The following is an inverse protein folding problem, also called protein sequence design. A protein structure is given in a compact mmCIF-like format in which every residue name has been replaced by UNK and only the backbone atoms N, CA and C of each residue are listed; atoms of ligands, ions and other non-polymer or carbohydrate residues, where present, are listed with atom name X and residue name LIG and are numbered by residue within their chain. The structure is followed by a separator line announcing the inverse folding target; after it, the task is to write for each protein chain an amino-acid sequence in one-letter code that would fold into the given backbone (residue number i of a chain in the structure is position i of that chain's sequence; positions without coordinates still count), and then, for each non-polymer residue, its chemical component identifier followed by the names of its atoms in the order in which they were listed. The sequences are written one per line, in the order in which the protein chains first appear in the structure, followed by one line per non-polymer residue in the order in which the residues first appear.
data_IF_218286376959
#
_entry.id   IF_218286376959
#
_cell.length_a   1.000
_cell.length_b   1.000
_cell.length_c   1.000
_cell.angle_alpha   90.00
_cell.angle_beta   90.00
_cell.angle_gamma   90.00
#
_symmetry.space_group_name_H-M   'P 1'
#
loop_
_entity.id
_entity.type
_entity.pdbx_description
1 polymer ?
#
# COMPACT_ATOMS: atom_id res chain seq x y z
N UNK A 1 -6.80 28.59 -8.73
CA UNK A 1 -6.46 26.54 -8.91
C UNK A 1 -7.15 26.23 -9.14
N UNK A 2 -7.43 24.99 -9.89
CA UNK A 2 -8.28 24.20 -10.14
C UNK A 2 -8.19 22.50 -9.36
N UNK A 3 -8.54 22.46 -8.41
CA UNK A 3 -8.49 20.93 -7.25
C UNK A 3 -9.45 20.01 -8.16
N UNK A 4 -9.46 18.92 -7.97
CA UNK A 4 -10.05 17.51 -8.06
C UNK A 4 -9.30 16.53 -7.00
N UNK A 5 -10.67 16.11 -6.36
CA UNK A 5 -10.95 15.08 -4.90
C UNK A 5 -11.19 14.42 -5.14
N UNK A 6 -10.83 12.75 -5.44
CA UNK A 6 -11.83 11.68 -5.17
C UNK A 6 -11.60 10.81 -4.82
N UNK A 7 -12.66 10.03 -4.22
CA UNK A 7 -12.58 8.74 -3.19
C UNK A 7 -13.74 8.27 -3.02
N UNK A 8 -13.42 6.66 -2.88
CA UNK A 8 -14.71 6.41 -2.26
C UNK A 8 -15.38 7.05 -0.92
N UNK A 9 -17.23 6.82 -0.71
CA UNK A 9 -17.33 6.87 -0.06
C UNK A 9 -17.22 6.71 1.80
N UNK A 10 -16.51 7.42 3.03
CA UNK A 10 -16.10 6.91 3.95
C UNK A 10 -14.38 7.68 3.89
N UNK A 11 -14.09 7.80 2.83
CA UNK A 11 -12.39 7.62 3.16
C UNK A 11 -11.54 9.40 3.40
N UNK A 12 -12.57 10.00 4.07
CA UNK A 12 -12.45 11.89 4.69
C UNK A 12 -12.37 12.69 3.57
N UNK A 13 -12.62 12.55 2.05
CA UNK A 13 -12.61 13.77 1.12
C UNK A 13 -13.20 15.02 1.99
N UNK A 14 -14.40 14.81 2.54
CA UNK A 14 -15.49 16.02 3.36
C UNK A 14 -14.54 16.36 4.50
N UNK A 15 -13.81 15.73 4.99
CA UNK A 15 -12.88 16.09 6.46
C UNK A 15 -11.72 16.92 6.00
N UNK A 16 -11.02 16.58 4.61
CA UNK A 16 -10.25 17.07 4.27
C UNK A 16 -10.76 18.31 3.18
N UNK A 17 -11.71 18.36 2.95
CA UNK A 17 -12.56 19.94 2.24
C UNK A 17 -12.84 20.96 3.70
N UNK A 18 -13.15 20.09 4.30
CA UNK A 18 -13.31 21.01 5.90
C UNK A 18 -12.29 21.82 6.30
N UNK A 19 -10.75 21.14 5.71
CA UNK A 19 -9.72 21.54 6.50
C UNK A 19 -9.12 23.02 5.64
N UNK A 20 -9.54 22.99 4.56
CA UNK A 20 -9.34 23.38 3.18
C UNK A 20 -10.30 25.17 3.77
N UNK A 21 -11.69 24.69 4.35
CA UNK A 21 -12.38 25.82 4.44
C UNK A 21 -11.75 26.94 5.63
N UNK A 22 -11.17 26.07 6.56
CA UNK A 22 -10.95 26.64 7.65
C UNK A 22 -9.69 26.94 7.68
N UNK A 23 -8.40 26.41 6.49
CA UNK A 23 -7.27 27.57 6.57
C UNK A 23 -7.67 28.73 5.45
N UNK A 24 -8.84 28.63 4.39
CA UNK A 24 -9.42 29.81 3.91
C UNK A 24 -10.06 30.40 4.93
N UNK A 25 -10.84 30.26 5.31
CA UNK A 25 -11.20 31.32 6.68
C UNK A 25 -10.18 32.06 7.63
N UNK A 26 -9.31 31.47 8.06
CA UNK A 26 -8.49 31.69 8.79
C UNK A 26 -7.66 33.16 7.82
N UNK A 27 -7.38 32.75 6.84
CA UNK A 27 -7.52 33.72 5.62
C UNK A 27 -7.39 35.34 5.24
N UNK A 28 -9.38 35.00 5.96
CA UNK A 28 -10.48 35.55 5.83
C UNK A 28 -10.59 35.43 4.09
N UNK A 29 -10.57 34.43 3.47
CA UNK A 29 -10.84 34.19 2.31
C UNK A 29 -12.50 33.70 2.24
N UNK A 30 -13.27 34.75 1.37
CA UNK A 30 -14.63 33.91 1.40
C UNK A 30 -14.61 32.42 0.77
N UNK A 31 -15.31 31.50 1.20
CA UNK A 31 -16.09 30.08 0.85
C UNK A 31 -16.92 30.59 0.35
N UNK A 32 -17.38 29.22 -0.84
CA UNK A 32 -18.88 28.91 -1.36
C UNK A 32 -18.69 27.44 -1.14
N UNK A 33 -19.10 26.68 -0.84
CA UNK A 33 -19.93 25.26 -0.28
C UNK A 33 -21.00 24.63 -0.82
N UNK A 34 -21.07 23.85 -1.02
CA UNK A 34 -22.56 22.87 -0.96
C UNK A 34 -22.30 21.31 0.12
N UNK A 35 -21.42 21.27 1.11
CA UNK A 35 -21.04 20.03 1.75
C UNK A 35 -22.23 20.08 2.67
N UNK A 36 -23.07 19.14 2.10
CA UNK A 36 -24.11 18.72 3.18
C UNK A 36 -23.94 18.20 4.69
N UNK A 37 -24.36 19.54 5.55
CA UNK A 37 -24.28 19.02 7.19
C UNK A 37 -22.90 20.20 7.43
N UNK A 38 -22.59 20.55 6.66
CA UNK A 38 -21.33 21.56 7.58
C UNK A 38 -22.23 22.74 8.58
N UNK A 39 -21.44 22.88 9.60
CA UNK A 39 -21.71 23.78 10.65
C UNK A 39 -20.97 24.77 10.57
N UNK A 40 -21.43 26.21 9.82
CA UNK A 40 -20.52 27.15 9.66
C UNK A 40 -20.09 27.97 11.12
N UNK A 41 -21.19 27.74 11.91
CA UNK A 41 -20.79 28.32 13.34
C UNK A 41 -19.77 27.67 14.18
N UNK A 42 -18.68 26.84 13.50
CA UNK A 42 -17.35 26.38 14.51
C UNK A 42 -16.20 26.52 13.68
N UNK A 43 -16.76 27.29 13.11
CA UNK A 43 -15.23 27.87 12.44
C UNK A 43 -14.97 29.88 13.21
N UNK A 44 -14.11 30.25 12.85
CA UNK A 44 -13.69 31.33 13.75
C UNK A 44 -15.05 32.57 12.75
N UNK A 45 -14.62 32.48 11.32
CA UNK A 45 -15.79 33.84 10.88
C UNK A 45 -17.01 32.98 10.33
N UNK A 46 -17.94 32.59 10.66
CA UNK A 46 -19.17 32.16 10.17
C UNK A 46 -19.65 33.10 9.00
N UNK A 47 -19.44 34.53 9.33
CA UNK A 47 -19.76 35.25 8.05
C UNK A 47 -19.75 35.13 6.49
N UNK A 48 -18.76 34.66 6.55
CA UNK A 48 -17.64 34.60 5.06
C UNK A 48 -18.01 33.18 4.99
N UNK A 49 -18.47 32.20 5.04
CA UNK A 49 -18.92 31.26 4.53
C UNK A 49 -20.53 30.85 4.32
N UNK A 50 -20.60 30.45 2.74
CA UNK A 50 -21.52 30.69 2.18
C UNK A 50 -22.02 29.42 1.40
N UNK A 51 -23.73 28.94 0.83
CA UNK A 51 -23.88 28.11 0.14
C UNK A 51 -23.12 28.68 -1.66
N UNK A 52 -22.37 27.30 -2.09
CA UNK A 52 -22.05 27.66 -3.19
C UNK A 52 -23.06 27.69 -4.58
N UNK A 53 -23.23 28.87 -5.12
CA UNK A 53 -24.15 29.06 -6.79
C UNK A 53 -23.86 28.03 -7.39
N UNK A 54 -24.64 27.51 -8.40
CA UNK A 54 -24.67 26.60 -9.37
C UNK A 54 -23.48 26.64 -10.26
N UNK A 55 -23.31 27.83 -10.95
CA UNK A 55 -22.71 28.81 -11.21
C UNK A 55 -21.24 29.77 -10.43
N UNK A 56 -20.12 28.97 -10.27
CA UNK A 56 -19.03 29.67 -10.08
C UNK A 56 -18.58 31.65 -10.24
N UNK A 57 -19.26 31.46 -11.13
CA UNK A 57 -19.09 33.21 -11.60
C UNK A 57 -19.53 33.90 -10.86
N UNK A 58 -20.64 33.32 -10.14
CA UNK A 58 -21.61 34.61 -9.53
C UNK A 58 -20.98 34.84 -7.57
N UNK A 59 -19.70 33.89 -7.43
CA UNK A 59 -18.86 34.41 -6.68
C UNK A 59 -17.81 35.71 -6.37
N UNK A 60 -17.83 36.09 -5.68
CA UNK A 60 -16.82 37.82 -5.50
C UNK A 60 -15.29 36.71 -5.97
N UNK A 61 -14.85 38.33 -6.61
CA UNK A 61 -13.34 37.93 -7.14
C UNK A 61 -12.50 37.43 -5.98
N UNK A 62 -11.46 36.06 -5.62
CA UNK A 62 -10.72 35.68 -4.94
C UNK A 62 -11.52 35.13 -3.80
N UNK A 63 -12.82 34.03 -4.42
CA UNK A 63 -13.16 33.34 -3.49
C UNK A 63 -12.67 31.64 -3.46
N UNK A 64 -13.03 31.08 -2.90
CA UNK A 64 -13.17 29.46 -2.81
C UNK A 64 -13.79 28.92 -3.04
N UNK A 65 -14.29 28.44 -3.93
CA UNK A 65 -15.80 27.72 -3.77
C UNK A 65 -15.79 25.89 -4.49
N UNK A 66 -16.04 25.24 -3.36
CA UNK A 66 -16.01 24.17 -3.21
C UNK A 66 -17.80 23.15 -3.58
N UNK A 67 -17.27 22.31 -4.52
CA UNK A 67 -18.86 21.35 -5.30
C UNK A 67 -18.48 20.32 -4.21
N UNK A 68 -19.21 19.87 -3.38
CA UNK A 68 -19.16 18.22 -2.98
C UNK A 68 -20.47 17.70 -3.99
N UNK A 69 -19.69 16.04 -4.25
CA UNK A 69 -20.53 15.47 -5.39
C UNK A 69 -20.93 16.20 -6.72
N UNK A 70 -20.15 17.22 -7.32
CA UNK A 70 -19.93 17.92 -8.30
C UNK A 70 -20.40 17.13 -9.41
N UNK A 71 -20.80 15.81 -9.40
CA UNK A 71 -21.33 15.53 -10.59
C UNK A 71 -22.86 15.09 -10.60
N UNK A 72 -22.78 16.04 -9.81
CA UNK A 72 -25.07 16.21 -9.76
C UNK A 72 -25.21 17.12 -11.08
N UNK A 73 -26.41 16.93 -11.61
CA UNK A 73 -26.70 17.24 -13.17
C UNK A 73 -26.93 18.55 -13.13
N UNK A 74 -26.90 19.30 -12.14
CA UNK A 74 -27.03 20.90 -11.72
C UNK A 74 -25.86 21.75 -12.01
N UNK A 75 -24.95 20.78 -11.92
CA UNK A 75 -23.35 21.07 -11.53
C UNK A 75 -22.43 20.70 -12.93
N UNK A 76 -21.88 19.92 -12.20
CA UNK A 76 -20.55 19.82 -13.36
C UNK A 76 -20.72 17.92 -14.06
N UNK A 77 -21.63 17.28 -13.96
CA UNK A 77 -21.81 15.91 -14.49
C UNK A 77 -20.87 15.55 -16.11
N UNK A 78 -20.16 14.52 -16.08
CA UNK A 78 -19.62 13.71 -17.22
C UNK A 78 -21.03 13.64 -18.23
N UNK A 79 -20.55 14.39 -19.25
CA UNK A 79 -21.57 14.10 -20.74
C UNK A 79 -20.87 12.99 -21.54
N UNK A 80 -21.42 12.31 -22.34
CA UNK A 80 -21.09 11.70 -23.50
C UNK A 80 -20.70 12.25 -24.76
N UNK A 81 -20.58 14.06 -24.74
CA UNK A 81 -21.07 14.67 -26.14
C UNK A 81 -19.05 14.70 -26.30
N UNK A 82 -19.07 14.42 -27.42
CA UNK A 82 -17.57 14.60 -27.88
C UNK A 82 -17.81 15.98 -29.12
N UNK A 83 -17.48 17.47 -28.91
CA UNK A 83 -17.53 18.78 -29.15
C UNK A 83 -16.99 19.69 -28.36
N UNK A 84 -17.92 21.03 -28.87
CA UNK A 84 -17.68 22.13 -27.85
C UNK A 84 -18.34 22.14 -26.98
N UNK A 85 -17.47 22.72 -25.96
CA UNK A 85 -18.21 22.83 -24.60
C UNK A 85 -19.21 24.02 -24.88
N UNK A 86 -20.49 23.92 -24.62
CA UNK A 86 -21.65 24.99 -24.72
C UNK A 86 -21.54 25.19 -23.41
N UNK A 87 -21.38 25.00 -22.44
CA UNK A 87 -21.45 25.44 -21.22
C UNK A 87 -20.35 26.47 -20.72
N UNK A 88 -21.10 27.62 -20.65
CA UNK A 88 -20.04 29.36 -20.31
C UNK A 88 -18.98 28.89 -19.31
N UNK A 89 -20.18 27.81 -17.67
CA UNK A 89 -19.27 27.88 -16.44
C UNK A 89 -18.14 27.50 -16.46
N UNK A 90 -17.99 26.09 -17.37
CA UNK A 90 -16.39 25.28 -17.67
C UNK A 90 -16.21 26.00 -19.01
N UNK A 91 -16.38 26.65 -20.18
CA UNK A 91 -14.93 27.91 -20.57
C UNK A 91 -14.93 29.16 -20.11
N UNK A 92 -15.53 29.54 -18.85
CA UNK A 92 -14.60 30.41 -18.32
C UNK A 92 -13.62 29.68 -17.26
N UNK A 93 -13.48 28.65 -16.88
CA UNK A 93 -12.95 28.34 -15.79
C UNK A 93 -11.43 28.32 -16.53
N UNK A 94 -11.24 28.50 -17.77
CA UNK A 94 -9.76 28.57 -18.33
C UNK A 94 -8.98 29.84 -17.56
N UNK A 95 -9.92 30.83 -17.52
CA UNK A 95 -9.63 32.02 -17.29
C UNK A 95 -9.27 32.58 -15.68
N UNK A 96 -10.62 31.17 -14.78
CA UNK A 96 -10.28 31.49 -13.18
C UNK A 96 -9.52 32.17 -12.39
N UNK A 97 -8.05 32.07 -13.02
CA UNK A 97 -6.91 32.70 -12.16
C UNK A 97 -7.09 33.88 -12.33
N UNK A 98 -7.53 34.92 -13.47
CA UNK A 98 -7.44 36.20 -12.96
C UNK A 98 -8.67 36.87 -12.13
N UNK A 99 -9.97 35.89 -11.73
CA UNK A 99 -10.39 36.65 -11.04
C UNK A 99 -10.32 36.32 -9.47
N UNK A 100 -8.70 35.32 -9.49
CA UNK A 100 -8.37 35.30 -8.47
C UNK A 100 -9.07 33.28 -7.34
N UNK A 101 -10.02 33.33 -8.46
CA UNK A 101 -11.05 31.86 -7.81
C UNK A 101 -10.31 30.45 -7.55
N UNK A 102 -10.52 29.96 -6.52
CA UNK A 102 -9.72 28.50 -6.65
C UNK A 102 -11.58 27.82 -6.10
N UNK A 103 -11.19 26.63 -7.08
CA UNK A 103 -12.18 25.60 -7.29
C UNK A 103 -11.54 24.45 -7.12
N UNK A 104 -12.54 23.90 -5.84
CA UNK A 104 -12.28 22.79 -5.80
C UNK A 104 -13.78 21.60 -6.04
N UNK A 105 -13.34 20.67 -6.75
CA UNK A 105 -14.24 19.53 -6.96
C UNK A 105 -13.74 17.94 -6.34
N UNK A 106 -15.27 17.93 -5.74
CA UNK A 106 -15.01 16.67 -4.94
C UNK A 106 -15.79 15.57 -5.58
N UNK A 107 -15.51 13.95 -5.83
CA UNK A 107 -16.43 13.44 -6.50
C UNK A 107 -15.73 11.91 -6.45
N UNK A 108 -16.52 10.82 -6.55
CA UNK A 108 -15.98 9.27 -5.96
C UNK A 108 -14.84 8.74 -7.00
N UNK A 109 -15.24 9.71 -8.81
CA UNK A 109 -13.86 8.70 -9.78
C UNK A 109 -14.39 9.99 -10.70
N UNK A 110 -12.95 10.20 -10.80
CA UNK A 110 -12.62 11.93 -12.15
C UNK A 110 -13.77 11.50 -13.16
N UNK A 111 -14.40 10.26 -13.61
CA UNK A 111 -14.64 9.82 -14.49
C UNK A 111 -16.04 10.39 -14.81
N UNK A 112 -16.84 11.08 -13.22
CA UNK A 112 -17.93 11.41 -13.00
C UNK A 112 -18.04 12.37 -13.44
N UNK A 113 -16.49 13.32 -13.46
CA UNK A 113 -17.19 14.90 -13.37
C UNK A 113 -16.87 15.39 -15.54
N UNK A 114 -17.29 16.33 -15.49
CA UNK A 114 -17.04 17.04 -16.92
C UNK A 114 -15.31 16.56 -17.46
N UNK A 115 -15.18 16.30 -18.75
CA UNK A 115 -13.71 16.00 -19.38
C UNK A 115 -13.62 17.37 -19.27
N UNK A 116 -13.52 18.96 -19.50
CA UNK A 116 -12.85 20.11 -19.37
C UNK A 116 -12.77 20.49 -17.90
N UNK A 117 -13.21 20.21 -16.97
CA UNK A 117 -12.39 20.27 -15.99
C UNK A 117 -11.41 19.48 -15.34
N UNK A 118 -11.75 17.83 -15.64
CA UNK A 118 -10.41 16.94 -15.79
C UNK A 118 -8.90 17.38 -16.30
N UNK A 119 -9.07 18.43 -17.70
CA UNK A 119 -8.43 19.25 -18.52
C UNK A 119 -7.52 19.97 -17.17
N UNK A 120 -8.37 20.90 -16.74
CA UNK A 120 -8.00 22.13 -16.37
C UNK A 120 -7.74 21.94 -14.55
N UNK A 121 -7.90 20.27 -14.11
CA UNK A 121 -7.20 20.43 -13.16
C UNK A 121 -5.66 20.48 -12.96
N UNK A 122 -5.20 21.62 -11.95
CA UNK A 122 -3.65 21.58 -12.02
C UNK A 122 -3.17 20.85 -10.67
N UNK A 123 -4.18 20.51 -9.44
CA UNK A 123 -4.16 19.43 -8.76
C UNK A 123 -4.91 18.14 -8.63
N UNK A 124 -4.45 16.88 -8.76
CA UNK A 124 -5.82 16.01 -8.38
C UNK A 124 -4.91 15.26 -7.05
N UNK A 125 -6.19 15.19 -5.90
CA UNK A 125 -5.61 14.09 -4.83
C UNK A 125 -6.99 13.03 -4.77
N UNK A 126 -6.58 11.86 -4.96
CA UNK A 126 -7.03 10.84 -4.40
C UNK A 126 -6.85 10.35 -3.19
N UNK A 127 -7.86 9.74 -2.24
CA UNK A 127 -7.82 9.24 -0.88
C UNK A 127 -8.42 7.70 -1.16
N UNK A 128 -7.21 6.94 -0.92
CA UNK A 128 -7.31 5.59 -0.70
C UNK A 128 -7.12 5.09 0.84
N UNK A 129 -8.61 4.71 1.49
CA UNK A 129 -8.54 4.21 2.76
C UNK A 129 -9.12 2.64 2.51
N UNK A 130 -7.79 2.17 3.62
CA UNK A 130 -7.83 0.41 3.71
C UNK A 130 -8.99 0.41 5.23
N UNK A 131 -9.44 -0.53 4.95
CA UNK A 131 -10.75 -0.86 5.85
C UNK A 131 -9.93 -1.19 7.32
N UNK A 132 -10.55 0.09 8.13
CA UNK A 132 -10.79 -0.21 9.77
C UNK A 132 -9.23 1.32 10.05
N UNK A 133 -8.60 1.50 9.50
CA UNK A 133 -7.82 2.73 9.77
C UNK A 133 -8.44 4.01 9.89
N UNK A 134 -7.48 4.86 10.66
CA UNK A 134 -8.63 5.49 10.92
C UNK A 134 -7.78 7.20 10.49
N UNK A 135 -7.64 6.71 8.96
CA UNK A 135 -6.61 7.54 7.81
C UNK A 135 -7.22 7.13 6.80
N UNK A 136 -6.29 7.78 5.88
CA UNK A 136 -6.41 7.50 4.68
C UNK A 136 -5.16 7.70 3.69
N UNK A 137 -4.63 7.27 3.02
CA UNK A 137 -3.41 7.47 2.36
C UNK A 137 -3.89 8.13 0.93
N UNK A 138 -2.87 9.54 1.27
CA UNK A 138 -3.40 10.87 0.03
C UNK A 138 -2.35 10.60 -1.09
N UNK A 139 -2.96 10.23 -2.38
CA UNK A 139 -2.04 10.43 -3.75
C UNK A 139 -2.36 11.73 -4.78
N UNK A 140 -1.60 12.10 -4.64
CA UNK A 140 -1.39 13.80 -5.19
C UNK A 140 -0.52 13.29 -6.76
N UNK A 141 -1.16 13.96 -7.49
CA UNK A 141 -0.75 14.36 -9.25
C UNK A 141 -1.01 15.83 -9.45
N UNK A 142 -0.47 16.76 -10.40
CA UNK A 142 -0.42 17.55 -10.86
C UNK A 142 -0.84 18.08 -12.44
N UNK A 143 -2.41 16.76 -12.25
CA UNK A 143 -2.99 16.69 -13.57
C UNK A 143 -4.03 15.70 -12.53
N UNK A 144 -4.83 15.89 -13.60
CA UNK A 144 -5.86 14.57 -13.54
C UNK A 144 -5.65 13.40 -13.92
N UNK A 145 -5.38 12.08 -12.84
CA UNK A 145 -5.30 10.71 -13.26
C UNK A 145 -6.42 9.99 -13.47
N UNK A 146 -6.87 9.64 -14.45
CA UNK A 146 -8.05 9.07 -14.84
C UNK A 146 -8.08 7.72 -14.20
N UNK A 147 -7.21 6.92 -13.70
CA UNK A 147 -7.29 5.70 -12.61
C UNK A 147 -6.59 5.63 -11.72
N UNK A 148 -7.09 6.42 -10.91
CA UNK A 148 -5.97 6.89 -9.38
C UNK A 148 -6.02 5.22 -8.43
N UNK A 149 -6.71 4.32 -8.59
CA UNK A 149 -6.20 3.00 -7.90
C UNK A 149 -5.29 2.45 -8.67
N UNK A 150 -5.13 2.19 -9.74
CA UNK A 150 -4.14 1.83 -10.08
C UNK A 150 -2.57 1.75 -9.79
N UNK A 151 -2.19 0.95 -8.98
CA UNK A 151 -0.83 0.59 -8.29
C UNK A 151 -0.28 1.76 -9.73
N UNK A 152 0.14 1.65 -10.47
CA UNK A 152 1.02 1.69 -11.26
C UNK A 152 1.04 3.47 -11.59
N UNK A 153 -0.01 3.89 -11.50
CA UNK A 153 -0.16 5.53 -11.34
C UNK A 153 -0.36 6.30 -9.60
N UNK A 154 -0.54 5.11 -8.93
CA UNK A 154 -0.19 5.40 -7.34
C UNK A 154 1.24 5.14 -7.06
N UNK A 155 2.50 4.69 -7.44
CA UNK A 155 3.86 4.71 -7.14
C UNK A 155 4.10 5.98 -8.48
N UNK A 156 3.26 6.90 -9.19
CA UNK A 156 3.95 7.91 -9.97
C UNK A 156 3.71 8.96 -9.41
N UNK A 157 2.50 8.70 -8.33
CA UNK A 157 2.17 9.62 -7.11
C UNK A 157 2.47 10.41 -5.94
N UNK A 158 2.69 11.89 -5.64
CA UNK A 158 3.34 12.17 -4.28
C UNK A 158 2.20 11.44 -3.35
N UNK A 159 2.86 10.30 -2.33
CA UNK A 159 1.83 9.95 -1.32
C UNK A 159 1.92 9.99 0.09
N UNK A 160 1.00 10.17 0.71
CA UNK A 160 1.27 10.95 2.37
C UNK A 160 0.09 10.33 3.09
N UNK A 161 0.39 9.62 4.27
CA UNK A 161 -0.40 9.07 5.21
C UNK A 161 -1.22 9.97 5.80
N UNK A 162 -2.43 10.57 5.27
CA UNK A 162 -3.09 11.69 5.82
C UNK A 162 -4.46 11.17 7.35
N UNK A 163 -3.88 11.73 8.05
CA UNK A 163 -4.73 10.92 9.71
C UNK A 163 -5.69 11.67 9.47
N UNK A 164 -6.80 10.82 9.84
CA UNK A 164 -8.07 12.16 9.97
C UNK A 164 -8.41 13.05 11.37
N UNK A 165 -8.04 14.44 10.77
CA UNK A 165 -7.71 15.45 12.09
C UNK A 165 -9.20 15.40 13.04
N UNK A 166 -9.35 14.73 14.64
CA UNK A 166 -10.10 14.96 15.00
C UNK A 166 -11.46 15.89 15.44
N UNK A 167 -10.66 17.36 15.38
CA UNK A 167 -11.43 18.36 15.50
C UNK A 167 -12.25 18.84 14.92
N UNK A 168 -12.29 17.97 13.43
CA UNK A 168 -13.24 18.47 12.00
C UNK A 168 -14.51 17.76 12.34
N UNK A 169 -14.63 16.64 13.03
CA UNK A 169 -15.72 16.28 13.31
C UNK A 169 -16.90 16.85 13.81
N UNK A 170 -16.29 17.73 14.77
CA UNK A 170 -17.56 18.47 15.17
C UNK A 170 -18.42 19.69 14.17
N UNK A 171 -17.19 20.02 13.68
CA UNK A 171 -17.56 21.09 12.40
C UNK A 171 -18.57 20.82 11.36
N UNK A 172 -19.26 18.98 11.19
CA UNK A 172 -19.95 18.48 9.94
C UNK A 172 -20.64 17.66 10.37
N UNK A 173 -21.41 17.17 10.54
CA UNK A 173 -22.93 15.94 10.73
C UNK A 173 -23.13 15.12 9.96
N UNK A 174 -22.01 14.30 10.07
CA UNK A 174 -22.19 13.23 8.64
C UNK A 174 -23.76 12.28 8.44
N UNK A 175 -24.13 12.40 7.35
CA UNK A 175 -25.75 11.32 7.38
C UNK A 175 -25.35 10.04 7.74
N UNK A 176 -26.29 9.91 8.97
CA UNK A 176 -26.37 8.19 9.32
C UNK A 176 -26.82 7.20 8.32
N UNK A 177 -26.74 7.24 7.19
CA UNK A 177 -26.83 5.60 6.87
C UNK A 177 -25.32 5.66 5.51
N UNK A 178 -24.32 4.76 6.58
CA UNK A 178 -24.11 3.78 5.70
C UNK A 178 -22.53 3.19 6.89
N UNK A 179 -23.54 2.56 7.35
CA UNK A 179 -22.90 1.45 8.75
C UNK A 179 -22.28 0.30 7.96
N UNK A 180 -20.87 0.73 7.67
CA UNK A 180 -20.05 -0.59 8.21
C UNK A 180 -19.43 -0.27 9.75
N UNK A 181 -20.53 -1.06 10.32
CA UNK A 181 -19.62 -1.25 11.71
C UNK A 181 -18.46 -2.48 11.36
N UNK A 182 -16.87 -2.40 11.89
CA UNK A 182 -16.20 -3.13 11.63
C UNK A 182 -16.77 -4.47 12.29
N UNK A 183 -17.34 -5.92 11.45
CA UNK A 183 -17.42 -7.06 11.95
C UNK A 183 -16.13 -7.55 11.65
N UNK A 184 -15.43 -8.04 12.72
CA UNK A 184 -13.84 -8.79 12.66
C UNK A 184 -14.59 -10.22 11.73
N UNK A 185 -14.27 -11.23 10.81
CA UNK A 185 -15.00 -12.07 9.85
C UNK A 185 -14.81 -13.03 10.87
N UNK A 186 -15.99 -13.86 10.61
CA UNK A 186 -16.07 -14.80 12.05
C UNK A 186 -14.98 -15.90 11.76
N UNK A 187 -14.82 -15.69 11.04
CA UNK A 187 -13.25 -16.87 10.82
C UNK A 187 -12.27 -16.52 11.02
N UNK A 188 -11.95 -15.17 11.94
CA UNK A 188 -10.99 -14.70 12.31
C UNK A 188 -11.19 -14.99 13.99
N UNK A 189 -12.40 -14.24 14.33
CA UNK A 189 -13.19 -15.19 15.36
C UNK A 189 -12.78 -16.47 16.08
N UNK A 190 -13.40 -17.16 15.46
CA UNK A 190 -13.61 -18.73 15.50
C UNK A 190 -12.23 -18.91 15.82
N UNK A 191 -10.65 -18.48 14.85
CA UNK A 191 -9.60 -19.14 14.56
C UNK A 191 -8.79 -18.69 16.39
N UNK A 192 -9.01 -16.95 16.79
CA UNK A 192 -8.76 -16.99 17.79
C UNK A 192 -9.46 -17.46 19.42
N UNK A 193 -10.61 -17.76 19.27
CA UNK A 193 -11.05 -18.86 19.96
C UNK A 193 -10.59 -20.22 20.33
N UNK A 194 -10.07 -20.37 19.55
CA UNK A 194 -9.67 -21.75 19.30
C UNK A 194 -7.86 -21.83 19.56
N UNK A 195 -7.41 -20.93 19.20
CA UNK A 195 -6.19 -19.99 19.13
C UNK A 195 -5.21 -19.82 20.59
N UNK A 196 -5.82 -18.89 21.17
CA UNK A 196 -5.61 -18.83 22.76
C UNK A 196 -5.95 -20.14 23.75
N UNK A 197 -7.13 -20.66 23.83
CA UNK A 197 -7.12 -21.75 24.61
C UNK A 197 -6.16 -22.93 24.11
N UNK A 198 -5.42 -23.06 22.85
CA UNK A 198 -4.96 -24.45 22.68
C UNK A 198 -2.98 -23.34 22.96
N UNK A 199 -3.23 -22.62 23.00
CA UNK A 199 -1.81 -22.19 23.39
C UNK A 199 -1.64 -22.33 24.82
N UNK A 200 -2.45 -21.93 25.76
CA UNK A 200 -2.27 -21.88 26.85
C UNK A 200 -2.71 -23.28 27.66
N UNK A 201 -3.31 -24.38 26.81
CA UNK A 201 -2.98 -25.30 26.76
C UNK A 201 -1.69 -25.84 26.40
N UNK A 202 -0.93 -25.68 25.74
CA UNK A 202 0.94 -26.31 25.53
C UNK A 202 1.55 -25.28 26.64
N UNK A 203 1.29 -24.77 26.84
CA UNK A 203 2.46 -23.59 27.84
C UNK A 203 2.09 -24.47 28.96
N UNK A 204 0.35 -24.54 29.94
CA UNK A 204 0.67 -25.52 30.95
C UNK A 204 1.06 -27.06 30.69
N UNK A 205 1.19 -27.65 29.80
CA UNK A 205 2.11 -29.21 29.45
C UNK A 205 3.02 -28.83 29.20
N UNK A 206 3.50 -27.87 28.65
CA UNK A 206 5.34 -27.52 28.56
C UNK A 206 5.72 -27.09 30.41
N UNK A 207 4.70 -26.34 31.08
CA UNK A 207 5.25 -26.54 32.15
C UNK A 207 5.13 -27.10 33.22
N UNK A 208 4.44 -28.58 33.17
CA UNK A 208 4.63 -29.75 33.40
C UNK A 208 5.01 -30.74 32.98
N UNK A 209 5.88 -30.37 32.12
CA UNK A 209 6.77 -31.40 31.51
C UNK A 209 8.08 -31.24 31.98
N UNK A 210 8.66 -31.77 33.29
CA UNK A 210 10.02 -31.69 33.84
C UNK A 210 11.00 -32.74 32.90
N UNK A 211 11.27 -31.97 31.85
CA UNK A 211 12.35 -33.04 31.36
C UNK A 211 13.82 -31.59 30.89
N UNK A 212 13.77 -30.92 31.98
CA UNK A 212 15.33 -30.16 31.98
C UNK A 212 16.14 -30.63 33.78
N UNK A 213 16.27 -31.30 33.76
CA UNK A 213 17.47 -31.74 34.78
C UNK A 213 18.74 -31.38 34.36
N UNK A 214 19.46 -30.32 34.94
CA UNK A 214 20.66 -30.06 34.38
C UNK A 214 22.16 -31.07 35.53
N UNK A 215 22.40 -31.84 34.63
CA UNK A 215 23.16 -33.20 35.19
C UNK A 215 24.79 -32.14 34.75
N UNK A 216 25.51 -32.34 35.71
CA UNK A 216 26.63 -31.58 36.21
C UNK A 216 27.62 -32.15 35.16
N UNK A 217 28.75 -31.33 34.90
CA UNK A 217 30.21 -31.47 34.29
C UNK A 217 30.82 -32.34 35.12
N UNK A 218 31.58 -33.25 34.55
CA UNK A 218 33.05 -33.80 34.92
C UNK A 218 33.92 -33.59 33.56
N UNK A 219 35.52 -33.19 33.75
CA UNK A 219 36.30 -32.96 32.63
C UNK A 219 37.22 -34.01 33.14
N UNK A 220 37.87 -34.72 31.48
CA UNK A 220 38.99 -34.68 31.07
C UNK A 220 39.67 -34.71 29.45
N UNK A 221 40.42 -33.92 29.73
CA UNK A 221 41.59 -33.76 28.20
C UNK A 221 41.64 -35.18 27.24
N UNK A 222 41.57 -34.73 26.00
CA UNK A 222 43.15 -34.61 25.03
C UNK A 222 43.60 -35.33 24.25
N UNK A 223 43.55 -35.51 23.09
CA UNK A 223 45.27 -35.42 21.91
C UNK A 223 44.20 -35.91 20.30
N UNK A 224 44.96 -34.89 19.83
CA UNK A 224 45.82 -34.79 18.54
C UNK A 224 45.47 -35.81 17.63
N UNK A 225 44.87 -35.16 16.03
CA UNK A 225 45.97 -35.08 15.49
C UNK A 225 46.07 -35.78 14.23
N UNK A 226 46.55 -35.72 12.76
CA UNK A 226 46.27 -34.53 11.88
C UNK A 226 46.24 -35.11 10.48
N UNK A 227 45.79 -33.93 9.40
CA UNK A 227 45.67 -34.01 8.17
C UNK A 227 46.21 -34.67 7.05
N UNK A 228 45.99 -35.05 5.33
CA UNK A 228 46.01 -34.42 4.25
C UNK A 228 45.53 -34.65 3.29
N UNK A 229 44.77 -33.78 2.30
CA UNK A 229 45.15 -33.91 1.13
C UNK A 229 44.13 -35.26 0.13
N UNK A 230 43.72 -35.31 -1.25
CA UNK A 230 44.38 -34.89 -1.89
C UNK A 230 43.28 -34.23 -3.47
N UNK A 231 43.97 -33.75 -4.66
CA UNK A 231 43.41 -33.41 -5.30
C UNK A 231 42.48 -33.77 -6.16
N UNK A 232 42.21 -32.88 -7.33
CA UNK A 232 40.99 -33.09 -9.10
C UNK A 232 41.97 -34.07 -9.92
N UNK A 233 41.41 -34.00 -11.07
CA UNK A 233 41.35 -34.63 -12.41
C UNK A 233 40.71 -35.76 -12.29
N UNK A 234 40.14 -36.17 -13.93
CA UNK A 234 40.13 -35.48 -14.92
C UNK A 234 39.03 -36.37 -15.71
N UNK A 235 38.34 -35.67 -16.72
CA UNK A 235 38.05 -36.07 -18.52
C UNK A 235 37.26 -37.38 -18.40
N UNK A 236 36.06 -37.40 -19.17
CA UNK A 236 36.07 -37.07 -20.60
C UNK A 236 35.91 -38.72 -21.00
N UNK A 237 34.60 -39.23 -21.72
CA UNK A 237 34.19 -39.06 -22.83
C UNK A 237 32.85 -39.76 -23.40
N UNK A 238 32.25 -39.85 -24.78
CA UNK A 238 30.82 -40.18 -25.09
C UNK A 238 30.68 -41.70 -25.25
N UNK A 239 29.58 -41.39 -25.85
CA UNK A 239 28.80 -42.20 -27.35
C UNK A 239 28.24 -43.48 -26.38
N UNK A 240 27.17 -43.84 -26.17
CA UNK A 240 25.74 -45.01 -26.20
C UNK A 240 24.55 -44.16 -26.85
N UNK A 241 23.55 -44.93 -27.88
CA UNK A 241 22.33 -44.46 -28.30
C UNK A 241 20.99 -44.43 -27.75
N UNK A 242 20.03 -43.70 -27.72
CA UNK A 242 18.57 -43.55 -27.12
C UNK A 242 17.99 -44.86 -26.38
N UNK A 243 17.95 -44.54 -25.37
CA UNK A 243 16.94 -45.50 -24.24
C UNK A 243 15.57 -44.77 -24.47
N UNK A 244 15.01 -45.19 -24.14
CA UNK A 244 13.81 -44.31 -23.97
C UNK A 244 13.40 -43.89 -22.11
N UNK A 245 14.36 -44.03 -21.64
CA UNK A 245 14.74 -43.52 -20.11
C UNK A 245 15.59 -42.33 -20.58
N UNK A 246 15.70 -41.01 -20.74
CA UNK A 246 16.41 -40.23 -21.05
C UNK A 246 16.69 -39.86 -19.63
N UNK A 247 17.72 -40.66 -18.66
CA UNK A 247 18.48 -40.54 -17.58
C UNK A 247 19.76 -38.82 -17.66
N UNK A 248 19.68 -39.09 -18.80
CA UNK A 248 20.97 -38.01 -19.47
C UNK A 248 20.79 -36.60 -19.53
N UNK A 249 19.37 -36.38 -18.88
CA UNK A 249 19.07 -34.92 -19.11
C UNK A 249 18.49 -34.27 -17.99
N UNK A 250 19.10 -34.96 -16.91
CA UNK A 250 19.68 -34.54 -15.25
C UNK A 250 19.74 -32.89 -15.58
N UNK A 251 19.69 -32.14 -15.35
CA UNK A 251 20.14 -30.57 -15.40
C UNK A 251 21.23 -30.80 -14.28
N UNK A 252 22.99 -30.22 -14.94
CA UNK A 252 23.92 -30.68 -13.86
C UNK A 252 23.22 -29.87 -13.01
N UNK A 253 23.76 -30.35 -11.60
CA UNK A 253 23.00 -30.09 -10.43
C UNK A 253 24.08 -28.99 -10.05
N UNK A 254 24.69 -27.75 -10.00
CA UNK A 254 26.09 -26.95 -9.67
C UNK A 254 25.71 -26.78 -8.39
N UNK A 255 26.75 -27.74 -7.82
CA UNK A 255 26.91 -27.63 -6.17
C UNK A 255 27.11 -26.43 -5.44
N UNK A 256 26.02 -26.07 -4.48
CA UNK A 256 25.58 -24.82 -3.92
C UNK A 256 26.79 -25.27 -2.84
N UNK A 257 28.40 -24.33 -2.90
CA UNK A 257 29.26 -24.49 -2.50
C UNK A 257 29.40 -23.56 -0.80
N UNK A 258 28.75 -21.87 -1.16
CA UNK A 258 28.03 -21.62 0.15
C UNK A 258 27.15 -20.52 -0.34
N UNK A 259 26.07 -20.35 0.78
CA UNK A 259 25.23 -19.13 0.92
C UNK A 259 25.73 -17.82 2.19
N UNK A 260 24.62 -16.85 1.63
CA UNK A 260 25.20 -15.51 2.35
C UNK A 260 23.55 -14.91 2.28
N UNK A 261 23.06 -15.17 3.87
CA UNK A 261 21.97 -14.13 4.05
C UNK A 261 22.38 -12.93 4.73
N UNK A 262 21.54 -11.90 4.77
CA UNK A 262 21.25 -10.72 4.97
C UNK A 262 20.02 -10.53 6.03
N UNK A 263 19.43 -10.74 6.89
CA UNK A 263 18.57 -10.59 7.20
C UNK A 263 17.90 -9.05 7.96
N UNK A 264 18.61 -8.24 7.66
CA UNK A 264 18.49 -6.74 7.27
C UNK A 264 17.40 -6.38 6.39
N UNK A 265 17.41 -6.79 4.96
CA UNK A 265 17.59 -6.97 3.90
C UNK A 265 16.55 -7.61 3.50
N UNK A 266 16.37 -8.98 4.10
CA UNK A 266 16.03 -10.42 3.43
C UNK A 266 16.03 -10.66 2.26
N UNK A 267 17.79 -10.80 2.55
CA UNK A 267 17.94 -11.31 1.16
C UNK A 267 19.18 -12.30 1.10
N UNK A 268 18.88 -13.63 0.70
CA UNK A 268 19.42 -14.58 0.43
C UNK A 268 20.18 -15.35 -0.76
N UNK A 269 21.44 -15.57 -0.32
CA UNK A 269 22.00 -15.86 -2.12
C UNK A 269 22.63 -16.79 -1.57
N UNK A 270 22.82 -18.03 -2.88
CA UNK A 270 23.98 -18.99 -2.64
C UNK A 270 24.66 -18.95 -3.89
N UNK A 271 26.00 -19.28 -3.84
CA UNK A 271 27.40 -19.12 -4.88
C UNK A 271 27.19 -20.82 -5.38
N UNK A 272 27.33 -20.98 -6.79
CA UNK A 272 28.27 -22.01 -7.22
C UNK A 272 29.92 -22.10 -7.11
N UNK A 273 30.67 -23.26 -7.29
CA UNK A 273 31.75 -23.65 -7.52
C UNK A 273 32.46 -22.43 -7.99
N UNK A 274 31.69 -21.78 -9.42
CA UNK A 274 32.37 -20.34 -10.26
C UNK A 274 32.08 -18.94 -9.21
N UNK A 275 32.05 -18.80 -8.39
CA UNK A 275 31.56 -17.69 -7.47
C UNK A 275 30.09 -16.97 -8.29
N UNK A 276 29.11 -18.05 -9.16
CA UNK A 276 28.48 -17.46 -9.95
C UNK A 276 27.04 -17.70 -8.62
N UNK A 277 25.91 -16.57 -8.88
CA UNK A 277 25.02 -16.62 -8.12
C UNK A 277 24.11 -17.71 -8.94
N UNK A 278 23.67 -18.56 -7.87
CA UNK A 278 22.49 -19.60 -8.01
C UNK A 278 20.96 -18.92 -7.85
N UNK A 279 20.11 -19.30 -8.87
CA UNK A 279 19.05 -18.74 -8.97
C UNK A 279 18.11 -20.28 -8.23
N UNK A 280 17.72 -19.59 -6.76
CA UNK A 280 16.63 -20.49 -5.70
C UNK A 280 16.07 -19.60 -5.52
N UNK A 281 14.88 -20.41 -4.65
CA UNK A 281 14.08 -19.97 -4.30
C UNK A 281 14.66 -19.58 -2.91
N UNK A 282 13.90 -18.00 -2.20
CA UNK A 282 14.61 -17.34 -1.08
C UNK A 282 14.26 -18.29 0.28
N UNK A 283 13.47 -18.94 0.35
CA UNK A 283 12.90 -20.09 1.25
C UNK A 283 13.73 -21.31 1.64
N UNK A 284 14.20 -21.56 0.57
CA UNK A 284 15.16 -22.61 0.07
C UNK A 284 16.94 -22.13 0.10
N UNK A 285 17.12 -21.23 0.05
CA UNK A 285 18.32 -20.57 0.40
C UNK A 285 18.55 -20.80 2.23
N UNK A 286 17.73 -20.00 2.56
CA UNK A 286 17.41 -19.98 4.42
C UNK A 286 18.11 -21.49 4.70
N UNK A 287 17.30 -22.36 4.11
CA UNK A 287 17.06 -24.21 4.66
C UNK A 287 18.63 -24.27 4.37
N UNK A 288 19.21 -24.33 3.04
CA UNK A 288 20.17 -24.71 3.11
C UNK A 288 21.56 -23.79 4.02
N UNK A 289 21.00 -23.05 4.74
CA UNK A 289 21.94 -21.63 5.75
C UNK A 289 22.03 -22.58 6.87
N UNK A 290 20.72 -22.70 7.11
CA UNK A 290 20.06 -23.45 8.19
C UNK A 290 20.49 -25.05 8.55
N UNK A 291 20.53 -25.66 7.48
CA UNK A 291 20.67 -27.68 7.02
C UNK A 291 21.86 -27.61 6.43
N UNK A 292 23.31 -26.83 6.49
CA UNK A 292 24.39 -27.09 5.65
C UNK A 292 24.45 -28.57 5.20
N UNK A 293 24.51 -28.87 3.90
CA UNK A 293 24.89 -30.04 3.11
C UNK A 293 25.92 -30.91 3.68
N UNK A 294 25.63 -32.45 4.18
CA UNK A 294 26.83 -33.28 4.34
C UNK A 294 27.91 -32.88 3.57
N UNK A 295 28.78 -32.49 3.70
CA UNK A 295 30.10 -32.57 2.63
C UNK A 295 30.97 -33.94 2.62
N UNK A 296 30.53 -35.09 3.06
CA UNK A 296 31.18 -36.05 3.20
C UNK A 296 30.51 -36.96 3.58
N UNK A 297 30.36 -38.42 3.38
CA UNK A 297 29.76 -39.99 3.84
C UNK A 297 30.79 -40.32 3.91
N UNK A 298 30.97 -40.88 5.38
CA UNK A 298 32.30 -42.03 5.67
C UNK A 298 31.58 -43.46 5.70
N UNK A 299 31.61 -44.26 4.82
CA UNK A 299 31.38 -45.71 5.06
C UNK A 299 32.36 -46.16 5.42
N UNK A 300 32.10 -46.78 6.67
CA UNK A 300 32.85 -48.27 7.20
C UNK A 300 33.30 -49.44 6.17
N UNK A 301 34.17 -49.91 5.07
CA UNK A 301 34.63 -50.89 4.96
C UNK A 301 35.07 -51.13 5.61
N UNK A 302 34.38 -52.97 5.65
CA UNK A 302 34.75 -53.79 7.03
C UNK A 302 35.55 -54.50 5.90
N UNK A 303 36.69 -54.94 6.25
CA UNK A 303 37.89 -55.36 5.29
C UNK A 303 38.20 -56.87 5.69
N UNK A 304 37.96 -58.21 5.36
CA UNK A 304 37.94 -59.33 5.89
C UNK A 304 39.61 -59.62 5.45
#
# INVERSE_FOLDING_TARGET
MITLMTAVPGSGKTLYAISLIDEANKAGRAVYQNIDGLKPEMFDNPSIIYDAPADWRDTPDGSLVIYDECQQPHLYPANAKRGLVEDERLTAMETHRHTGHDLVFITQAPTFVHHHIRKLTGQHIHFYRARGIQGAMRYEWSHTCDSPNDRKEQQRADSVMWKFPKQYYGYYKSATIHTHKFSMPVKLKILLCFLIPAILYLGYRFSNFSMFSPEKQETIQEQQAPQTTIPTSDKENKDVPDSPYNWTNTPETVPVMGCAANRKINRCMCFGANGATLHMPHAQCLTVIDSPLPRGITVKQQSY
#
